data_IF_860226537768
#
_entry.id   IF_860226537768
#
_cell.length_a   1.000
_cell.length_b   1.000
_cell.length_c   1.000
_cell.angle_alpha   90.00
_cell.angle_beta   90.00
_cell.angle_gamma   90.00
#
_symmetry.space_group_name_H-M   'P 1'
#
loop_
_entity.id
_entity.type
_entity.pdbx_description
1 polymer ?
#
# COMPACT_ATOMS: atom_id res chain seq x y z
N UNK A 1 -5.13 22.02 55.04
CA UNK A 1 -4.33 22.64 54.70
C UNK A 1 -4.79 22.21 52.49
N UNK A 2 -5.23 23.06 51.95
CA UNK A 2 -5.92 22.49 50.52
C UNK A 2 -4.62 22.30 50.08
N UNK A 3 -4.21 21.40 48.86
CA UNK A 3 -3.65 21.07 48.41
C UNK A 3 -4.30 21.47 46.49
N UNK A 4 -3.99 22.65 45.88
CA UNK A 4 -5.01 22.78 44.73
C UNK A 4 -5.05 21.87 43.63
N UNK A 5 -6.10 21.28 43.09
CA UNK A 5 -6.19 20.72 41.75
C UNK A 5 -5.74 21.67 40.40
N UNK A 6 -4.68 20.84 40.43
CA UNK A 6 -4.58 21.28 38.98
C UNK A 6 -5.20 21.01 37.43
N UNK A 7 -6.51 21.32 37.42
CA UNK A 7 -7.13 21.46 35.75
C UNK A 7 -5.90 21.54 34.48
N UNK A 8 -5.32 20.28 33.69
CA UNK A 8 -4.76 20.76 32.66
C UNK A 8 -5.74 20.98 31.76
N UNK A 9 -6.14 21.27 31.35
CA UNK A 9 -7.34 20.94 29.76
C UNK A 9 -5.79 21.27 29.12
N UNK A 10 -5.01 21.04 28.57
CA UNK A 10 -4.46 20.79 27.39
C UNK A 10 -5.53 20.19 26.13
N UNK A 11 -6.03 21.37 25.37
CA UNK A 11 -6.65 21.17 24.04
C UNK A 11 -5.53 20.74 23.09
N UNK A 12 -5.18 19.07 22.96
CA UNK A 12 -4.23 18.32 22.18
C UNK A 12 -4.43 19.42 20.72
N UNK A 13 -3.56 19.90 20.21
CA UNK A 13 -3.31 20.27 18.90
C UNK A 13 -2.98 19.32 18.21
N UNK A 14 -3.45 19.09 17.14
CA UNK A 14 -3.14 17.84 16.65
C UNK A 14 -2.02 18.04 15.37
N UNK A 15 -1.23 19.08 15.20
CA UNK A 15 -0.28 19.85 14.65
C UNK A 15 1.12 19.10 15.66
N UNK A 16 0.93 19.41 16.79
CA UNK A 16 2.08 19.60 17.74
C UNK A 16 2.43 17.78 18.07
N UNK A 17 1.39 16.79 17.90
CA UNK A 17 2.11 15.60 17.87
C UNK A 17 2.30 14.80 16.89
N UNK A 18 2.50 15.69 15.65
CA UNK A 18 2.97 14.95 14.04
C UNK A 18 4.47 15.88 14.32
N UNK A 19 4.52 16.93 14.84
CA UNK A 19 5.88 17.61 14.91
C UNK A 19 7.02 16.78 16.16
N UNK A 20 6.30 16.00 17.07
CA UNK A 20 6.91 15.24 18.03
C UNK A 20 7.31 14.20 17.50
N UNK A 21 6.64 13.62 16.97
CA UNK A 21 7.00 12.32 15.83
C UNK A 21 7.96 12.36 15.06
N UNK A 22 8.08 13.31 14.34
CA UNK A 22 9.28 13.50 12.99
C UNK A 22 10.72 14.19 14.14
N UNK A 23 10.40 14.87 15.32
CA UNK A 23 11.65 15.05 16.37
C UNK A 23 12.18 13.50 16.90
N UNK A 24 11.61 12.79 17.31
CA UNK A 24 12.24 11.18 17.78
C UNK A 24 12.64 10.48 16.52
N UNK A 25 11.93 10.59 14.90
CA UNK A 25 12.61 9.98 14.08
C UNK A 25 13.94 10.47 13.39
N UNK A 26 14.29 11.94 13.52
CA UNK A 26 15.33 12.37 13.29
C UNK A 26 16.18 12.17 14.15
N UNK A 27 15.83 11.83 15.93
CA UNK A 27 16.96 12.07 16.85
C UNK A 27 17.16 10.14 16.92
N UNK A 28 16.83 9.42 16.39
CA UNK A 28 16.99 7.76 15.86
C UNK A 28 17.72 8.05 14.65
N UNK A 29 17.74 8.50 13.53
CA UNK A 29 18.48 8.91 12.68
C UNK A 29 19.92 9.17 13.13
N UNK A 30 19.50 10.26 13.60
CA UNK A 30 21.75 10.83 14.25
C UNK A 30 21.79 9.37 15.51
N UNK A 31 21.68 8.99 16.36
CA UNK A 31 21.67 7.88 17.39
C UNK A 31 22.24 6.46 16.33
N UNK A 32 22.13 6.38 14.96
CA UNK A 32 22.04 4.96 14.59
C UNK A 32 23.50 5.59 13.11
N UNK A 33 23.42 6.78 12.97
CA UNK A 33 24.73 7.13 12.69
C UNK A 33 25.89 6.23 12.82
N UNK A 34 25.62 6.83 14.04
CA UNK A 34 27.01 6.15 14.48
C UNK A 34 26.89 4.93 14.69
N UNK A 35 26.12 4.12 14.93
CA UNK A 35 26.69 2.20 15.06
C UNK A 35 27.24 1.69 13.86
N UNK A 36 27.70 1.08 13.92
CA UNK A 36 28.85 0.29 12.67
C UNK A 36 28.25 -0.61 12.31
N UNK A 37 28.47 -0.91 10.99
CA UNK A 37 27.84 -2.09 10.02
C UNK A 37 28.10 -3.26 10.48
N UNK A 38 28.62 -3.84 11.49
CA UNK A 38 28.98 -4.69 11.63
C UNK A 38 28.48 -6.09 12.49
N UNK A 39 28.58 -7.50 12.41
CA UNK A 39 27.74 -8.37 12.55
C UNK A 39 26.98 -8.54 13.88
N UNK A 40 26.90 -8.43 15.14
CA UNK A 40 26.74 -8.05 15.89
C UNK A 40 25.70 -7.37 16.58
N UNK A 41 25.37 -6.19 15.60
CA UNK A 41 24.52 -5.22 15.04
C UNK A 41 23.28 -5.37 13.83
N UNK A 42 23.64 -6.23 13.03
CA UNK A 42 22.56 -6.68 12.30
C UNK A 42 21.25 -7.02 12.37
N UNK A 43 21.07 -7.46 13.11
CA UNK A 43 19.47 -7.92 14.00
C UNK A 43 19.14 -6.48 14.67
N UNK A 44 19.67 -5.74 15.19
CA UNK A 44 19.43 -4.34 15.32
C UNK A 44 18.81 -3.45 14.34
N UNK A 45 19.88 -3.78 13.56
CA UNK A 45 20.00 -2.74 12.19
C UNK A 45 18.59 -2.81 11.20
N UNK A 46 18.20 -3.71 11.02
CA UNK A 46 17.08 -4.57 10.56
C UNK A 46 15.78 -4.10 11.24
N UNK A 47 15.61 -4.32 12.77
CA UNK A 47 14.94 -3.82 13.68
C UNK A 47 14.58 -2.01 12.98
N UNK A 48 15.38 -1.57 13.36
CA UNK A 48 15.31 -0.15 13.15
C UNK A 48 14.77 -0.01 11.97
N UNK A 49 15.01 -0.59 10.62
CA UNK A 49 15.03 0.18 9.25
C UNK A 49 13.58 -0.31 9.06
N UNK A 50 13.17 -1.39 9.75
CA UNK A 50 12.19 -2.12 9.80
C UNK A 50 10.52 -0.29 10.46
N UNK A 51 11.01 -0.79 11.10
CA UNK A 51 10.03 0.70 11.77
C UNK A 51 10.23 2.03 11.21
N UNK A 52 10.92 2.24 11.01
CA UNK A 52 11.08 3.79 10.22
C UNK A 52 10.74 3.08 8.86
N UNK A 53 10.47 2.24 7.71
CA UNK A 53 9.82 2.18 6.62
C UNK A 53 8.48 2.08 7.23
N UNK A 54 8.00 1.87 8.45
CA UNK A 54 6.81 1.95 8.81
C UNK A 54 5.92 3.18 8.97
N UNK A 55 6.71 3.94 9.60
CA UNK A 55 7.03 5.44 10.02
C UNK A 55 6.71 6.15 9.12
N UNK A 56 7.75 6.09 7.77
CA UNK A 56 7.76 7.19 6.42
C UNK A 56 6.33 6.43 5.16
N UNK A 57 5.86 5.15 5.75
CA UNK A 57 4.82 4.67 4.78
C UNK A 57 3.99 5.39 5.26
N UNK A 58 3.45 5.50 6.60
CA UNK A 58 2.39 6.16 7.71
C UNK A 58 2.40 7.80 7.72
N UNK A 59 3.69 8.49 7.15
CA UNK A 59 3.83 9.72 6.72
C UNK A 59 3.97 9.90 5.34
N UNK A 60 3.36 9.21 4.29
CA UNK A 60 2.93 8.93 3.20
C UNK A 60 4.44 9.35 2.07
N UNK A 61 5.44 9.38 2.78
CA UNK A 61 6.88 8.76 2.06
C UNK A 61 7.19 7.68 1.31
N UNK A 62 6.79 6.95 0.46
CA UNK A 62 6.66 5.95 -0.29
C UNK A 62 8.17 5.46 -0.66
N UNK A 63 8.69 6.73 -1.01
CA UNK A 63 10.04 6.40 -2.10
C UNK A 63 11.23 6.11 -0.67
N UNK A 64 11.26 7.21 0.29
CA UNK A 64 11.84 6.52 1.82
C UNK A 64 11.58 5.38 2.73
N UNK A 65 9.97 5.03 2.20
CA UNK A 65 9.66 4.01 3.05
C UNK A 65 10.41 2.25 2.47
N UNK A 66 10.40 2.70 1.25
CA UNK A 66 11.09 1.71 0.04
C UNK A 66 12.18 1.27 0.48
N UNK A 67 12.99 2.48 0.31
CA UNK A 67 14.82 2.47 0.74
C UNK A 67 14.55 1.69 2.25
N UNK A 68 14.03 2.29 2.85
CA UNK A 68 14.28 1.58 4.62
C UNK A 68 13.91 0.08 4.73
N UNK A 69 12.62 -0.35 3.86
CA UNK A 69 13.07 -1.42 4.10
C UNK A 69 13.41 -2.35 3.26
N UNK A 70 14.21 -1.72 2.13
CA UNK A 70 15.28 -2.45 1.36
C UNK A 70 16.53 -2.49 2.34
N UNK A 71 16.61 -1.56 3.42
CA UNK A 71 17.76 -1.64 3.93
C UNK A 71 17.27 -2.57 5.21
N UNK A 72 16.23 -3.11 5.64
CA UNK A 72 16.32 -3.59 6.69
C UNK A 72 16.19 -5.09 6.21
N UNK A 73 16.04 -5.68 4.78
CA UNK A 73 16.17 -6.49 4.46
C UNK A 73 17.39 -6.98 3.88
N UNK A 74 18.11 -6.14 3.78
CA UNK A 74 19.45 -6.39 3.59
C UNK A 74 20.14 -6.99 4.80
N UNK A 75 20.11 -6.08 5.80
CA UNK A 75 20.55 -6.58 7.47
C UNK A 75 19.92 -7.91 7.88
N UNK A 76 18.57 -8.31 6.92
CA UNK A 76 18.03 -9.29 7.71
C UNK A 76 18.79 -10.58 6.81
N UNK A 77 18.87 -10.58 5.37
CA UNK A 77 19.65 -11.25 4.77
C UNK A 77 21.15 -11.63 5.23
N UNK A 78 21.98 -10.70 5.86
CA UNK A 78 23.28 -10.54 6.27
C UNK A 78 23.07 -11.37 7.73
N UNK A 79 22.45 -11.45 8.52
CA UNK A 79 21.54 -11.83 10.05
C UNK A 79 21.71 -13.12 9.78
N UNK A 80 21.47 -13.74 8.21
CA UNK A 80 20.67 -15.33 8.15
C UNK A 80 19.28 -15.03 8.48
N UNK A 81 18.49 -14.50 8.60
CA UNK A 81 17.01 -14.15 9.21
C UNK A 81 16.11 -14.99 8.10
N UNK A 82 16.24 -15.49 7.32
CA UNK A 82 15.66 -16.33 6.21
C UNK A 82 15.93 -17.37 6.01
N UNK A 83 16.91 -17.52 7.00
CA UNK A 83 17.33 -19.45 7.10
C UNK A 83 17.17 -19.82 8.58
N UNK A 84 16.04 -20.21 9.14
CA UNK A 84 16.14 -21.05 10.51
C UNK A 84 17.11 -22.17 10.97
N UNK A 85 17.75 -22.66 10.04
CA UNK A 85 18.55 -23.66 10.27
C UNK A 85 20.01 -23.36 10.69
N UNK A 86 20.18 -21.66 10.52
CA UNK A 86 21.03 -21.12 10.74
C UNK A 86 20.92 -20.35 12.14
N UNK A 87 19.90 -20.66 13.04
CA UNK A 87 19.56 -20.71 14.57
C UNK A 87 19.81 -21.44 15.58
N UNK A 88 20.35 -22.56 15.11
CA UNK A 88 20.65 -24.24 16.09
C UNK A 88 21.37 -23.61 17.12
N UNK A 89 22.30 -22.39 17.43
CA UNK A 89 22.46 -21.89 18.91
C UNK A 89 21.79 -20.92 19.22
N UNK A 90 20.56 -20.65 19.07
CA UNK A 90 19.81 -19.85 19.59
C UNK A 90 19.23 -20.14 20.26
N UNK A 91 18.87 -19.70 22.18
CA UNK A 91 17.67 -20.37 22.63
C UNK A 91 16.09 -19.66 21.72
N UNK A 92 15.36 -20.90 22.43
CA UNK A 92 13.47 -21.07 21.75
C UNK A 92 13.06 -19.71 21.57
N UNK A 93 13.18 -19.03 22.79
CA UNK A 93 12.87 -17.26 22.73
C UNK A 93 13.58 -16.16 21.78
N UNK A 94 14.66 -16.34 21.69
CA UNK A 94 15.33 -16.18 20.35
C UNK A 94 15.36 -16.63 19.02
N UNK A 95 14.98 -17.93 18.60
CA UNK A 95 14.24 -18.12 17.63
C UNK A 95 13.14 -17.97 17.38
N UNK A 96 11.97 -17.63 18.10
CA UNK A 96 10.75 -16.71 18.13
C UNK A 96 10.85 -15.13 17.80
N UNK A 97 11.62 -14.74 18.35
CA UNK A 97 11.85 -13.13 17.99
C UNK A 97 12.95 -13.11 16.53
N UNK A 98 13.40 -13.95 16.11
CA UNK A 98 14.00 -13.92 14.50
C UNK A 98 12.67 -14.42 13.89
N UNK A 99 12.02 -15.48 14.35
CA UNK A 99 11.12 -15.15 13.38
C UNK A 99 9.99 -14.60 13.16
N UNK A 100 9.46 -13.58 14.42
CA UNK A 100 8.68 -12.51 14.43
C UNK A 100 9.42 -11.56 13.54
N UNK A 101 10.78 -11.21 13.52
CA UNK A 101 11.26 -10.76 12.91
C UNK A 101 11.41 -10.60 11.10
N UNK A 102 11.75 -11.83 11.09
CA UNK A 102 11.69 -12.08 9.40
C UNK A 102 10.03 -11.79 8.58
N UNK A 103 9.17 -12.58 9.42
CA UNK A 103 8.24 -12.24 9.36
C UNK A 103 7.44 -10.82 9.23
N UNK A 104 7.27 -9.92 9.79
CA UNK A 104 7.50 -8.46 9.86
C UNK A 104 8.17 -7.54 8.60
N UNK A 105 9.35 -8.45 8.12
CA UNK A 105 9.90 -7.24 7.22
C UNK A 105 9.35 -8.08 6.03
N UNK A 106 9.20 -9.07 6.19
CA UNK A 106 8.31 -10.21 4.51
C UNK A 106 7.18 -9.68 4.39
N UNK A 107 6.30 -9.34 5.48
CA UNK A 107 5.12 -8.29 5.05
C UNK A 107 5.10 -7.02 4.56
N UNK A 108 5.79 -6.62 5.13
CA UNK A 108 5.88 -4.85 5.07
C UNK A 108 6.85 -4.41 4.21
N UNK A 109 7.38 -5.44 3.24
CA UNK A 109 8.24 -5.26 2.17
C UNK A 109 7.27 -5.63 1.02
N UNK A 110 6.57 -6.97 0.69
CA UNK A 110 5.27 -6.84 -0.19
C UNK A 110 4.07 -6.14 0.12
N UNK A 111 3.96 -5.09 1.33
CA UNK A 111 2.78 -4.03 1.69
C UNK A 111 3.33 -3.04 0.45
N UNK A 112 4.89 -2.55 0.90
CA UNK A 112 5.46 -1.60 0.16
C UNK A 112 5.15 -1.94 -1.72
N UNK A 113 5.92 -2.73 -1.53
CA UNK A 113 5.84 -3.40 -3.01
C UNK A 113 4.23 -3.02 -3.81
N UNK A 114 3.18 -3.45 -2.95
CA UNK A 114 1.67 -3.47 -3.65
C UNK A 114 1.71 -1.69 -3.75
N UNK A 115 1.96 -1.15 -3.02
CA UNK A 115 1.31 0.24 -2.59
C UNK A 115 2.46 1.24 -4.10
N UNK A 116 3.47 0.69 -4.31
CA UNK A 116 4.27 1.29 -5.20
C UNK A 116 4.01 0.72 -6.73
N UNK A 117 3.23 -0.60 -6.77
CA UNK A 117 3.22 -1.44 -8.40
C UNK A 117 4.19 -1.87 -8.65
N UNK A 118 5.33 -2.91 -7.59
CA UNK A 118 6.68 -2.82 -7.70
C UNK A 118 6.16 -4.52 -7.49
N UNK A 119 7.58 -5.57 -8.32
CA UNK A 119 7.42 -6.88 -7.48
C UNK A 119 7.86 -6.92 -6.68
N UNK A 120 7.51 -7.68 -5.51
CA UNK A 120 8.41 -8.31 -4.32
C UNK A 120 9.61 -8.82 -4.52
N UNK A 121 11.10 -7.66 -3.62
CA UNK A 121 12.21 -8.51 -3.36
C UNK A 121 12.14 -9.72 -2.86
N UNK A 122 11.17 -10.06 -2.64
CA UNK A 122 11.65 -12.15 -1.58
C UNK A 122 11.36 -12.66 -2.47
N UNK A 123 11.81 -13.53 -3.08
CA UNK A 123 11.51 -15.06 -3.44
C UNK A 123 11.37 -16.19 -2.59
N UNK A 124 9.76 -16.66 -2.72
CA UNK A 124 9.23 -17.62 -1.61
C UNK A 124 10.13 -18.76 -1.57
N UNK A 125 11.03 -18.95 -2.40
CA UNK A 125 12.65 -20.32 -3.06
C UNK A 125 13.56 -20.32 -1.93
N UNK A 126 13.61 -18.68 -1.32
CA UNK A 126 14.97 -18.37 -0.76
C UNK A 126 14.33 -18.04 0.98
N UNK A 127 13.27 -18.62 1.00
CA UNK A 127 12.64 -18.56 2.45
C UNK A 127 12.53 -20.06 3.40
N UNK A 128 13.69 -20.06 4.38
CA UNK A 128 13.53 -21.60 4.85
C UNK A 128 13.39 -21.18 6.22
N UNK A 129 12.44 -20.38 6.45
CA UNK A 129 12.20 -20.03 7.73
C UNK A 129 10.48 -20.77 7.63
N UNK A 130 10.12 -21.68 8.92
CA UNK A 130 8.85 -21.98 9.14
C UNK A 130 7.71 -21.07 9.80
N UNK A 131 6.32 -21.28 9.01
CA UNK A 131 5.61 -20.35 10.06
C UNK A 131 5.42 -20.23 11.79
N UNK A 132 4.85 -19.15 11.60
CA UNK A 132 4.46 -18.94 13.47
C UNK A 132 3.84 -19.91 14.09
N UNK A 133 2.23 -20.25 12.79
CA UNK A 133 1.63 -21.47 13.59
C UNK A 133 1.59 -22.19 12.23
N UNK A 134 1.56 -23.74 13.13
CA UNK A 134 1.11 -24.96 12.08
C UNK A 134 -0.27 -24.41 11.66
N UNK A 135 -0.32 -25.58 10.47
CA UNK A 135 -2.12 -25.48 9.48
C UNK A 135 -2.74 -25.84 10.73
N UNK A 136 -2.92 -26.89 11.60
CA UNK A 136 -3.20 -27.74 12.97
C UNK A 136 -3.84 -26.73 13.77
N UNK A 137 -2.81 -25.59 14.55
CA UNK A 137 -3.13 -24.60 15.24
C UNK A 137 -3.95 -23.22 14.50
N UNK A 138 -3.48 -23.24 13.49
CA UNK A 138 -4.78 -22.39 12.75
C UNK A 138 -6.41 -22.70 12.78
N UNK A 139 -6.24 -24.44 12.36
CA UNK A 139 -7.67 -24.75 11.99
C UNK A 139 -8.05 -24.71 13.26
N UNK A 140 -7.61 -25.20 14.28
CA UNK A 140 -7.84 -25.25 15.69
C UNK A 140 -8.43 -23.73 16.47
N UNK A 141 -7.71 -22.75 16.16
CA UNK A 141 -8.42 -21.45 15.70
C UNK A 141 -9.97 -20.84 15.21
N UNK A 142 -10.01 -21.47 14.44
CA UNK A 142 -11.12 -20.94 13.12
C UNK A 142 -12.45 -20.62 13.43
N UNK A 143 -12.81 -21.50 15.26
CA UNK A 143 -14.58 -21.25 15.58
C UNK A 143 -14.20 -20.61 16.75
N UNK A 144 -13.29 -20.52 17.12
CA UNK A 144 -13.16 -19.92 18.65
C UNK A 144 -12.88 -18.54 19.17
N UNK A 145 -13.84 -18.26 19.64
CA UNK A 145 -13.90 -16.94 20.90
C UNK A 145 -12.95 -16.54 21.59
N UNK A 146 -11.85 -17.42 22.47
CA UNK A 146 -10.97 -17.54 22.71
C UNK A 146 -10.23 -18.15 22.72
N UNK A 147 -9.10 -17.35 22.61
CA UNK A 147 -7.56 -18.29 21.88
C UNK A 147 -7.36 -19.17 22.89
N UNK A 148 -6.73 -20.30 22.39
CA UNK A 148 -6.29 -21.32 23.19
C UNK A 148 -4.74 -20.67 24.38
N UNK A 149 -4.37 -21.11 25.30
CA UNK A 149 -3.37 -19.96 25.93
C UNK A 149 -2.36 -20.01 25.82
N UNK A 150 -1.70 -21.13 24.73
CA UNK A 150 -0.38 -21.00 24.16
C UNK A 150 -0.27 -20.52 22.68
N UNK A 151 -1.06 -20.00 21.93
CA UNK A 151 -1.26 -19.06 21.05
C UNK A 151 -1.46 -17.41 21.43
N UNK A 152 -0.48 -17.06 21.03
CA UNK A 152 -0.55 -15.19 21.21
C UNK A 152 -1.33 -15.27 19.57
N UNK A 153 -2.44 -14.06 20.59
CA UNK A 153 -3.05 -13.17 19.85
C UNK A 153 -1.94 -12.19 18.40
N UNK A 154 -1.00 -11.78 18.88
CA UNK A 154 0.00 -11.23 18.15
C UNK A 154 0.75 -12.29 16.79
N UNK A 155 0.49 -13.45 17.38
CA UNK A 155 2.01 -14.61 16.04
C UNK A 155 0.35 -15.17 15.58
N UNK A 156 -0.93 -14.99 15.69
CA UNK A 156 -1.94 -15.41 15.08
C UNK A 156 -2.33 -14.53 13.85
N UNK A 157 -2.37 -13.05 14.48
CA UNK A 157 -2.10 -11.79 13.75
C UNK A 157 -1.19 -12.00 12.64
N UNK A 158 0.09 -12.05 13.52
CA UNK A 158 1.23 -12.32 12.09
C UNK A 158 0.95 -13.48 11.01
N UNK A 159 0.46 -14.17 11.25
CA UNK A 159 0.33 -15.24 10.63
C UNK A 159 -0.87 -15.13 9.69
N UNK A 160 -1.79 -14.01 9.88
CA UNK A 160 -2.47 -13.95 8.94
C UNK A 160 -1.67 -12.61 8.02
N UNK A 161 -1.05 -11.88 8.32
CA UNK A 161 -0.63 -10.91 7.56
C UNK A 161 0.54 -12.09 6.35
N UNK A 162 1.32 -12.78 7.09
CA UNK A 162 1.91 -13.76 6.42
C UNK A 162 1.35 -14.55 4.89
N UNK A 163 0.06 -14.69 5.30
CA UNK A 163 -0.82 -15.85 4.38
C UNK A 163 -1.66 -14.73 3.48
N UNK A 164 -1.28 -13.22 3.87
CA UNK A 164 -2.15 -12.87 2.81
C UNK A 164 -1.20 -12.25 2.05
N UNK A 165 0.10 -11.89 2.11
CA UNK A 165 1.31 -11.72 1.84
C UNK A 165 1.57 -12.21 0.86
N UNK A 166 1.85 -14.01 1.02
CA UNK A 166 1.84 -15.09 0.65
C UNK A 166 1.15 -14.78 -1.40
N UNK A 167 -0.65 -14.84 -0.52
CA UNK A 167 -1.95 -14.46 -1.73
C UNK A 167 -1.19 -13.34 -2.39
N UNK A 168 -0.70 -12.03 -1.92
CA UNK A 168 -0.37 -11.13 -2.67
C UNK A 168 0.50 -11.37 -3.83
N UNK A 169 1.73 -12.13 -3.35
CA UNK A 169 2.69 -12.78 -4.46
C UNK A 169 2.39 -13.39 -5.52
N UNK A 170 1.02 -14.53 -5.03
CA UNK A 170 0.24 -15.16 -6.31
C UNK A 170 -0.33 -14.70 -7.20
N UNK A 171 -0.78 -13.38 -6.75
CA UNK A 171 -2.18 -12.23 -7.34
C UNK A 171 -0.50 -11.58 -8.11
N UNK A 172 0.18 -11.00 -7.72
CA UNK A 172 1.26 -10.49 -8.26
C UNK A 172 1.75 -10.83 -9.66
N UNK A 173 2.08 -12.16 -9.46
CA UNK A 173 2.68 -13.25 -10.54
C UNK A 173 1.89 -13.08 -11.51
N UNK A 174 0.53 -13.92 -11.09
CA UNK A 174 -0.43 -14.11 -11.83
C UNK A 174 -1.14 -13.11 -12.68
N UNK A 175 -0.96 -11.32 -12.11
CA UNK A 175 -2.19 -10.78 -12.97
C UNK A 175 -1.16 -9.62 -13.13
N UNK A 176 0.18 -9.26 -12.57
CA UNK A 176 0.65 -8.05 -12.73
C UNK A 176 1.76 -8.19 -13.23
N UNK A 177 2.49 -9.35 -12.82
CA UNK A 177 3.79 -9.75 -14.10
C UNK A 177 4.14 -8.70 -15.77
N UNK A 178 4.93 -8.72 -15.67
CA UNK A 178 4.87 -7.81 -17.30
C UNK A 178 4.75 -9.59 -18.52
N UNK A 179 4.06 -8.96 -19.02
CA UNK A 179 3.29 -10.11 -20.18
C UNK A 179 2.77 -11.03 -19.78
N UNK A 180 2.15 -10.66 -18.59
CA UNK A 180 0.71 -11.83 -18.30
C UNK A 180 -0.51 -11.49 -18.75
N UNK A 181 -1.03 -12.42 -19.29
CA UNK A 181 -2.81 -12.07 -20.29
C UNK A 181 -3.53 -12.57 -19.39
N UNK A 182 -3.27 -12.99 -18.20
CA UNK A 182 -4.50 -13.73 -17.10
C UNK A 182 -5.95 -12.88 -16.40
N UNK A 183 -5.42 -11.56 -16.48
CA UNK A 183 -6.27 -10.27 -16.14
C UNK A 183 -7.50 -10.38 -17.17
N UNK A 184 -7.24 -10.87 -18.15
CA UNK A 184 -8.36 -10.55 -19.52
C UNK A 184 -8.88 -12.15 -19.71
N UNK A 185 -8.90 -12.80 -18.52
CA UNK A 185 -8.92 -14.48 -18.38
C UNK A 185 -10.09 -14.44 -17.55
N UNK A 186 -11.41 -14.29 -17.29
CA UNK A 186 -12.38 -14.32 -16.73
C UNK A 186 -12.70 -15.67 -15.68
N UNK A 187 -12.28 -16.44 -16.42
CA UNK A 187 -11.85 -18.14 -15.51
C UNK A 187 -10.94 -17.67 -14.14
N UNK A 188 -9.95 -17.29 -14.51
CA UNK A 188 -8.45 -17.31 -13.67
C UNK A 188 -8.43 -16.17 -12.83
N UNK A 189 -9.72 -15.09 -13.38
CA UNK A 189 -10.18 -14.17 -12.01
C UNK A 189 -10.64 -14.83 -11.17
N UNK A 190 -12.15 -15.61 -11.37
CA UNK A 190 -13.12 -16.12 -10.47
C UNK A 190 -12.18 -17.11 -9.83
N UNK A 191 -11.34 -18.18 -10.50
CA UNK A 191 -10.32 -18.91 -9.73
C UNK A 191 -9.90 -18.18 -8.43
N UNK A 192 -9.19 -16.98 -8.92
CA UNK A 192 -8.33 -16.53 -7.71
C UNK A 192 -8.99 -15.59 -6.79
N UNK A 193 -10.51 -15.09 -7.21
CA UNK A 193 -11.11 -14.79 -6.18
C UNK A 193 -12.08 -16.01 -5.34
N UNK A 194 -12.31 -16.79 -5.85
CA UNK A 194 -12.41 -18.23 -4.61
C UNK A 194 -11.32 -18.59 -3.43
N UNK A 195 -10.17 -18.35 -4.18
CA UNK A 195 -8.81 -18.57 -3.62
C UNK A 195 -8.71 -17.10 -2.28
N UNK A 196 -9.08 -15.65 -2.51
CA UNK A 196 -9.42 -15.31 -1.96
C UNK A 196 -10.31 -15.11 -0.58
N UNK A 197 -11.40 -15.75 -1.13
CA UNK A 197 -12.85 -15.50 -0.37
C UNK A 197 -12.27 -17.28 0.39
N UNK A 198 -11.64 -17.90 0.25
CA UNK A 198 -11.34 -19.20 0.99
C UNK A 198 -10.29 -18.88 2.02
N UNK A 199 -9.71 -18.09 1.79
CA UNK A 199 -8.29 -17.60 2.53
C UNK A 199 -8.74 -16.52 3.74
N UNK A 200 -10.11 -15.80 3.51
CA UNK A 200 -10.71 -14.91 4.15
C UNK A 200 -11.77 -15.64 5.31
N UNK A 201 -12.42 -16.60 4.65
CA UNK A 201 -13.34 -17.40 5.40
C UNK A 201 -12.77 -18.17 6.70
N UNK A 202 -11.23 -18.86 6.05
CA UNK A 202 -10.26 -19.39 7.12
C UNK A 202 -9.80 -18.34 8.33
N UNK A 203 -10.25 -16.86 7.97
CA UNK A 203 -9.90 -16.33 9.51
C UNK A 203 -10.76 -16.16 10.69
N UNK A 204 -10.13 -17.13 11.76
CA UNK A 204 -10.30 -17.06 12.98
C UNK A 204 -11.28 -15.62 13.16
N UNK A 205 -12.62 -16.25 14.63
CA UNK A 205 -13.57 -15.42 14.52
C UNK A 205 -13.16 -14.41 14.98
N UNK A 206 -12.03 -14.48 16.36
CA UNK A 206 -11.34 -13.86 17.09
C UNK A 206 -10.41 -12.29 16.12
N UNK A 207 -10.57 -12.55 14.71
CA UNK A 207 -10.14 -11.72 13.69
C UNK A 207 -11.27 -11.28 12.73
N UNK A 208 -12.30 -12.15 12.33
CA UNK A 208 -13.69 -11.40 11.91
C UNK A 208 -13.98 -10.20 12.49
N UNK A 209 -14.56 -9.76 11.05
CA UNK A 209 -15.06 -8.36 10.92
C UNK A 209 -16.90 -8.25 11.50
N UNK A 210 -16.86 -7.68 12.15
CA UNK A 210 -18.06 -7.44 12.02
C UNK A 210 -19.00 -5.88 12.68
N UNK A 211 -20.03 -5.40 11.62
CA UNK A 211 -20.34 -3.86 12.51
C UNK A 211 -21.00 -4.28 14.05
N UNK A 212 -21.16 -5.16 14.34
CA UNK A 212 -21.96 -5.13 15.87
C UNK A 212 -20.54 -4.98 16.83
N UNK A 213 -19.50 -4.72 16.41
CA UNK A 213 -18.55 -4.74 17.25
C UNK A 213 -18.36 -3.05 17.75
N UNK A 214 -18.89 -2.34 16.62
CA UNK A 214 -19.07 -1.08 17.07
C UNK A 214 -20.14 -0.50 18.25
N UNK A 215 -21.52 -1.59 18.08
CA UNK A 215 -22.83 -1.30 19.20
C UNK A 215 -22.07 -1.43 20.50
N UNK A 216 -22.58 0.16 21.12
CA UNK A 216 -22.29 0.42 22.66
C UNK A 216 -20.99 1.53 22.42
N UNK A 217 -19.99 1.43 21.57
CA UNK A 217 -18.49 2.10 21.39
C UNK A 217 -19.59 3.50 21.26
N UNK A 218 -18.66 4.27 22.53
CA UNK A 218 -19.11 5.56 22.58
C UNK A 218 -17.86 6.08 21.88
N UNK A 219 -17.68 7.64 21.77
CA UNK A 219 -16.83 8.13 20.95
C UNK A 219 -15.77 8.50 21.77
N UNK A 220 -16.02 8.71 22.85
CA UNK A 220 -14.59 8.70 24.03
C UNK A 220 -13.45 7.28 24.30
N UNK A 221 -14.51 6.44 23.86
CA UNK A 221 -13.89 4.99 24.33
C UNK A 221 -12.66 5.01 23.38
N UNK A 222 -11.35 4.35 23.75
CA UNK A 222 -10.05 4.18 23.33
C UNK A 222 -10.08 3.05 22.17
N UNK A 223 -9.38 3.21 20.93
CA UNK A 223 -9.42 2.38 20.29
C UNK A 223 -9.04 1.11 20.34
N UNK A 224 -9.56 -0.14 20.86
CA UNK A 224 -9.11 -1.27 20.73
C UNK A 224 -8.12 -1.92 19.62
N UNK A 225 -6.80 -2.42 20.30
CA UNK A 225 -5.71 -2.84 19.15
C UNK A 225 -6.36 -3.82 18.44
N UNK A 226 -7.43 -5.23 18.51
CA UNK A 226 -8.49 -5.72 18.11
C UNK A 226 -8.69 -5.39 17.44
N UNK A 227 -9.86 -4.67 17.72
CA UNK A 227 -10.54 -3.95 16.72
C UNK A 227 -10.23 -3.46 15.41
N UNK A 228 -8.84 -2.54 15.66
CA UNK A 228 -8.05 -2.22 14.41
C UNK A 228 -7.62 -3.35 13.37
N UNK A 229 -7.16 -4.41 14.23
CA UNK A 229 -6.62 -5.64 13.75
C UNK A 229 -7.85 -6.40 12.47
N UNK A 230 -9.31 -6.52 13.29
CA UNK A 230 -9.84 -7.32 12.59
C UNK A 230 -10.23 -6.25 11.53
N UNK A 231 -10.85 -4.97 11.37
CA UNK A 231 -10.65 -4.20 10.41
C UNK A 231 -9.96 -4.40 9.26
N UNK A 232 -8.64 -3.60 9.61
CA UNK A 232 -7.60 -4.22 8.60
C UNK A 232 -7.66 -5.14 7.44
N UNK A 233 -7.58 -6.44 8.08
CA UNK A 233 -7.52 -8.11 8.14
C UNK A 233 -9.00 -8.09 6.63
N UNK A 234 -10.49 -7.70 7.04
CA UNK A 234 -11.51 -7.77 6.50
C UNK A 234 -11.31 -6.78 5.31
N UNK A 235 -10.96 -5.26 5.69
CA UNK A 235 -10.83 -4.40 4.31
C UNK A 235 -9.69 -5.05 2.87
N UNK A 236 -8.77 -5.36 3.53
CA UNK A 236 -7.47 -5.86 2.80
C UNK A 236 -7.91 -6.68 1.82
N UNK A 237 -8.67 -8.06 2.64
CA UNK A 237 -9.44 -8.87 1.74
C UNK A 237 -10.50 -8.74 0.54
N UNK A 238 -11.30 -7.82 1.44
CA UNK A 238 -12.26 -6.72 0.44
C UNK A 238 -11.78 -6.04 -0.75
N UNK A 239 -10.61 -5.56 -0.82
CA UNK A 239 -9.30 -5.24 -2.04
C UNK A 239 -8.83 -5.83 -2.38
N UNK A 240 -9.03 -6.79 -2.34
CA UNK A 240 -7.87 -7.52 -3.18
C UNK A 240 -9.11 -8.15 -4.42
N UNK A 241 -10.17 -8.25 -3.24
CA UNK A 241 -11.65 -8.97 -4.54
C UNK A 241 -11.61 -7.95 -5.58
N UNK A 242 -11.70 -6.68 -5.00
CA UNK A 242 -12.01 -5.70 -6.24
C UNK A 242 -10.96 -5.74 -7.25
N UNK A 243 -9.96 -5.23 -6.24
CA UNK A 243 -8.25 -5.71 -7.67
C UNK A 243 -8.39 -5.97 -8.64
N UNK A 244 -8.56 -7.81 -8.68
CA UNK A 244 -8.21 -8.99 -9.37
C UNK A 244 -9.55 -8.83 -10.32
N UNK A 245 -10.57 -7.85 -10.01
CA UNK A 245 -11.77 -7.95 -10.89
C UNK A 245 -11.58 -6.76 -11.73
N UNK A 246 -11.26 -5.74 -11.24
CA UNK A 246 -10.83 -4.14 -11.95
C UNK A 246 -9.52 -4.08 -11.88
N UNK A 247 -8.95 -5.37 -12.43
CA UNK A 247 -7.36 -4.99 -12.80
C UNK A 247 -6.73 -3.72 -13.73
N UNK A 248 -5.95 -2.72 -13.21
CA UNK A 248 -5.23 -1.56 -14.17
C UNK A 248 -4.71 -2.32 -15.43
N UNK A 249 -4.45 -3.20 -15.44
CA UNK A 249 -3.93 -3.95 -16.48
C UNK A 249 -4.79 -4.70 -17.75
N UNK A 250 -6.03 -4.63 -16.71
CA UNK A 250 -6.96 -5.61 -18.37
C UNK A 250 -7.35 -4.57 -19.23
N UNK A 251 -7.26 -5.01 -20.53
CA UNK A 251 -7.59 -4.35 -21.64
C UNK A 251 -9.43 -3.91 -22.16
N UNK A 252 -9.36 -5.49 -21.72
CA UNK A 252 -11.08 -5.54 -21.84
C UNK A 252 -11.77 -4.60 -20.91
N UNK A 253 -13.16 -5.01 -21.47
CA UNK A 253 -14.08 -3.69 -20.90
C UNK A 253 -14.62 -4.69 -19.72
N UNK A 254 -14.89 -3.92 -18.70
CA UNK A 254 -15.47 -4.86 -17.40
C UNK A 254 -16.89 -4.63 -17.92
N UNK A 255 -17.62 -5.94 -17.90
CA UNK A 255 -18.90 -6.37 -18.08
C UNK A 255 -19.84 -5.45 -16.85
N UNK A 256 -21.23 -5.40 -16.85
CA UNK A 256 -22.09 -5.22 -16.20
C UNK A 256 -21.96 -5.96 -14.73
N UNK A 257 -21.99 -7.10 -15.06
CA UNK A 257 -22.34 -7.94 -13.94
C UNK A 257 -20.81 -7.25 -12.76
N UNK A 258 -20.15 -7.55 -13.27
CA UNK A 258 -18.87 -7.63 -12.74
C UNK A 258 -18.11 -6.04 -11.97
N UNK A 259 -19.08 -4.72 -12.99
CA UNK A 259 -19.10 -3.87 -12.51
C UNK A 259 -19.71 -3.63 -11.31
N UNK A 260 -21.45 -4.12 -11.21
CA UNK A 260 -22.03 -4.01 -10.04
C UNK A 260 -21.59 -5.12 -8.88
N UNK A 261 -20.73 -5.90 -8.93
CA UNK A 261 -20.25 -6.88 -7.84
C UNK A 261 -19.13 -6.00 -7.23
N UNK A 262 -18.17 -5.23 -8.17
CA UNK A 262 -17.29 -4.36 -7.52
C UNK A 262 -17.83 -3.34 -7.03
N UNK A 263 -18.70 -2.85 -8.01
CA UNK A 263 -19.18 -1.60 -6.69
C UNK A 263 -20.15 -1.84 -5.63
N UNK A 264 -20.83 -2.87 -5.71
CA UNK A 264 -21.37 -3.79 -4.15
C UNK A 264 -20.26 -4.08 -3.07
N UNK A 265 -19.05 -4.24 -3.52
CA UNK A 265 -17.96 -4.48 -2.87
C UNK A 265 -17.10 -3.09 -1.88
N UNK A 266 -17.06 -1.99 -3.07
CA UNK A 266 -16.96 -0.84 -2.64
C UNK A 266 -17.64 -0.13 -2.01
N UNK A 267 -19.28 -0.16 -2.07
CA UNK A 267 -19.68 0.34 -1.02
C UNK A 267 -19.59 -0.42 0.56
N UNK A 268 -19.65 -1.82 0.91
CA UNK A 268 -18.97 -2.58 1.94
C UNK A 268 -18.30 -1.78 2.52
N UNK A 269 -16.94 -1.42 1.55
CA UNK A 269 -15.62 -0.93 2.24
C UNK A 269 -15.71 0.17 2.82
N UNK A 270 -16.76 1.25 2.20
CA UNK A 270 -17.13 2.68 2.41
C UNK A 270 -17.87 2.66 3.47
N UNK A 271 -18.85 1.69 3.58
CA UNK A 271 -19.98 1.73 4.62
C UNK A 271 -19.21 1.25 6.25
N UNK A 272 -18.34 0.30 6.16
CA UNK A 272 -17.67 -0.31 7.13
C UNK A 272 -16.55 1.15 7.82
N UNK A 273 -16.25 2.08 6.97
CA UNK A 273 -15.46 2.87 7.22
C UNK A 273 -15.80 4.15 7.70
N UNK A 274 -16.68 4.58 7.29
CA UNK A 274 -18.01 5.15 7.99
C UNK A 274 -18.32 4.92 9.13
N UNK A 275 -19.15 3.44 9.72
CA UNK A 275 -18.89 3.39 10.42
C UNK A 275 -18.62 3.71 11.56
N UNK A 276 -17.25 3.10 11.28
CA UNK A 276 -15.82 2.98 12.19
C UNK A 276 -15.80 4.64 12.59
N UNK A 277 -15.19 5.63 11.61
CA UNK A 277 -15.22 6.98 11.66
C UNK A 277 -16.10 7.81 12.44
N UNK A 278 -17.41 7.06 12.02
CA UNK A 278 -18.61 7.85 13.13
C UNK A 278 -18.51 7.14 14.38
N UNK A 279 -17.91 6.10 14.61
CA UNK A 279 -17.97 5.59 16.31
C UNK A 279 -17.00 6.05 16.70
N UNK A 280 -15.30 6.43 16.29
CA UNK A 280 -14.72 6.65 17.22
C UNK A 280 -14.34 8.13 16.78
N UNK A 281 -13.91 8.88 17.78
CA UNK A 281 -13.23 10.25 17.85
C UNK A 281 -12.29 10.21 16.94
N UNK A 282 -11.58 11.43 16.19
CA UNK A 282 -11.16 11.46 14.91
C UNK A 282 -9.34 11.54 15.65
N UNK A 283 -9.27 12.02 16.95
CA UNK A 283 -7.97 11.32 17.69
C UNK A 283 -7.45 9.97 17.80
N UNK A 284 -8.61 9.40 18.40
CA UNK A 284 -8.47 8.06 18.80
C UNK A 284 -8.44 6.82 17.38
N UNK A 285 -8.69 7.41 16.28
CA UNK A 285 -8.10 6.39 14.94
C UNK A 285 -7.41 7.23 14.14
N UNK A 286 -6.27 8.23 14.71
CA UNK A 286 -4.66 8.78 14.39
C UNK A 286 -3.99 7.91 13.67
N UNK A 287 -3.92 6.68 14.45
CA UNK A 287 -2.75 5.35 13.83
C UNK A 287 -3.46 4.83 12.89
N UNK A 288 -4.60 4.95 12.15
CA UNK A 288 -4.94 4.27 11.16
C UNK A 288 -5.64 5.60 10.33
N UNK A 289 -5.63 6.17 10.20
CA UNK A 289 -5.97 7.38 9.66
C UNK A 289 -5.12 7.41 7.86
N UNK A 290 -3.91 7.09 8.22
CA UNK A 290 -3.24 6.55 6.87
C UNK A 290 -3.70 5.30 6.04
N UNK A 291 -4.27 4.30 6.65
CA UNK A 291 -4.53 3.35 6.38
C UNK A 291 -5.94 3.25 5.61
N UNK A 292 -7.14 3.87 6.62
CA UNK A 292 -8.44 4.51 5.85
C UNK A 292 -8.14 5.48 4.73
N UNK A 293 -7.58 6.69 5.04
CA UNK A 293 -7.37 7.38 3.65
C UNK A 293 -7.25 6.84 2.35
N UNK A 294 -5.89 5.52 2.67
CA UNK A 294 -5.28 5.23 1.18
C UNK A 294 -6.27 4.45 0.83
N UNK A 295 -7.04 3.54 1.85
CA UNK A 295 -8.47 2.68 1.46
C UNK A 295 -9.45 3.60 0.67
N UNK A 296 -9.75 4.43 0.92
CA UNK A 296 -10.55 5.41 0.40
C UNK A 296 -10.31 6.01 -0.66
N UNK A 297 -8.79 6.35 -1.34
CA UNK A 297 -8.39 6.54 -2.45
C UNK A 297 -8.42 5.16 -3.42
N UNK A 298 -7.90 4.01 -2.93
CA UNK A 298 -7.81 2.96 -3.78
C UNK A 298 -9.66 2.73 -4.24
N UNK A 299 -10.47 2.96 -3.00
CA UNK A 299 -12.29 3.17 -4.24
C UNK A 299 -12.53 3.99 -4.58
N UNK A 300 -11.94 5.04 -4.63
CA UNK A 300 -12.12 6.37 -5.60
C UNK A 300 -11.67 5.52 -6.89
N UNK A 301 -10.76 5.18 -6.94
CA UNK A 301 -10.04 4.58 -8.42
C UNK A 301 -11.04 3.60 -8.76
N UNK A 302 -11.14 2.79 -8.16
CA UNK A 302 -12.58 2.13 -8.51
C UNK A 302 -13.68 2.39 -8.75
N UNK A 303 -14.44 3.38 -8.34
CA UNK A 303 -15.48 4.45 -8.55
C UNK A 303 -15.82 4.51 -9.87
N UNK A 304 -14.35 5.65 -10.24
CA UNK A 304 -13.67 6.38 -11.30
C UNK A 304 -13.88 5.63 -12.61
N UNK A 305 -13.80 4.06 -12.76
CA UNK A 305 -13.83 3.11 -13.54
C UNK A 305 -15.07 2.72 -13.76
N UNK A 306 -15.82 2.82 -13.09
CA UNK A 306 -17.35 2.47 -13.29
C UNK A 306 -18.10 3.78 -13.88
N UNK A 307 -17.77 4.77 -13.26
CA UNK A 307 -18.37 6.00 -13.90
C UNK A 307 -17.91 6.29 -15.35
N UNK A 308 -16.77 5.72 -16.14
CA UNK A 308 -16.01 5.83 -17.45
C UNK A 308 -16.79 4.71 -18.13
N UNK A 309 -17.12 3.42 -17.27
CA UNK A 309 -18.31 2.22 -17.92
C UNK A 309 -19.55 3.01 -18.80
N UNK A 310 -19.37 2.81 -20.41
CA UNK A 310 -20.29 3.78 -20.81
C UNK A 310 -21.70 2.57 -20.49
N UNK A 311 -21.53 1.14 -20.32
CA UNK A 311 -22.18 0.11 -19.55
C UNK A 311 -23.31 1.10 -18.54
N UNK A 312 -22.52 1.06 -17.58
CA UNK A 312 -22.71 1.72 -16.29
C UNK A 312 -23.76 2.81 -15.95
N UNK A 313 -24.06 2.87 -17.09
CA UNK A 313 -25.11 4.71 -16.97
C UNK A 313 -25.63 4.62 -15.97
N UNK A 314 -27.15 4.00 -16.14
CA UNK A 314 -27.69 3.69 -15.05
C UNK A 314 -27.78 3.45 -13.45
N UNK A 315 -26.47 3.29 -13.26
CA UNK A 315 -25.94 2.97 -12.08
C UNK A 315 -25.16 4.33 -11.10
N UNK A 316 -25.11 5.21 -12.35
CA UNK A 316 -24.18 6.69 -12.16
C UNK A 316 -24.80 7.40 -10.90
N UNK A 317 -25.81 7.80 -10.85
CA UNK A 317 -26.08 8.53 -9.63
C UNK A 317 -26.13 8.14 -8.15
N UNK A 318 -26.23 6.86 -8.20
CA UNK A 318 -25.83 5.84 -6.84
C UNK A 318 -24.49 5.71 -6.81
N UNK A 319 -23.20 5.30 -7.74
CA UNK A 319 -22.19 5.26 -7.87
C UNK A 319 -21.49 7.26 -7.28
N UNK A 320 -21.99 8.14 -7.98
CA UNK A 320 -21.61 9.29 -7.16
C UNK A 320 -22.56 9.66 -6.14
N UNK A 321 -22.99 9.82 -5.59
CA UNK A 321 -23.30 9.61 -3.89
C UNK A 321 -22.78 8.48 -2.75
N UNK A 322 -21.84 7.54 -3.63
CA UNK A 322 -20.71 6.88 -2.88
C UNK A 322 -19.55 7.55 -2.79
N UNK A 323 -18.87 8.21 -4.27
CA UNK A 323 -17.98 9.23 -4.29
C UNK A 323 -17.93 10.22 -3.30
N UNK A 324 -19.22 11.23 -3.23
CA UNK A 324 -19.53 12.37 -2.52
C UNK A 324 -19.29 11.82 -0.80
N UNK A 325 -19.83 10.57 -0.78
CA UNK A 325 -19.85 10.11 1.06
C UNK A 325 -18.08 10.42 1.35
N UNK A 326 -17.39 9.52 0.30
CA UNK A 326 -15.87 9.23 0.07
C UNK A 326 -14.96 10.09 0.64
N UNK A 327 -15.40 11.36 0.12
CA UNK A 327 -14.83 12.56 -0.12
C UNK A 327 -15.28 13.17 1.23
N UNK A 328 -16.38 13.09 1.45
CA UNK A 328 -16.46 13.99 3.24
C UNK A 328 -16.02 13.01 4.11
N UNK A 329 -15.53 11.81 4.26
CA UNK A 329 -14.36 11.36 4.83
C UNK A 329 -13.00 11.44 4.84
N UNK A 330 -12.80 11.95 3.77
CA UNK A 330 -11.02 12.27 3.09
C UNK A 330 -10.94 13.82 3.62
N UNK A 331 -11.97 14.60 3.54
CA UNK A 331 -11.92 15.89 4.18
C UNK A 331 -11.86 16.01 5.52
N UNK A 332 -12.69 14.99 6.32
CA UNK A 332 -12.64 14.37 8.04
C UNK A 332 -11.13 14.33 7.97
N UNK A 333 -10.40 13.48 7.18
CA UNK A 333 -8.86 12.98 7.64
C UNK A 333 -8.13 13.75 7.25
N UNK A 334 -8.50 14.92 6.43
CA UNK A 334 -7.24 15.28 5.63
C UNK A 334 -6.58 16.62 7.15
N UNK A 335 -6.87 16.62 7.77
CA UNK A 335 -6.62 17.44 9.25
C UNK A 335 -5.40 16.43 9.75
N UNK A 336 -5.43 15.13 9.86
CA UNK A 336 -4.77 14.23 10.97
C UNK A 336 -3.60 13.68 9.42
N UNK A 337 -3.83 13.61 8.12
CA UNK A 337 -2.45 12.97 7.31
C UNK A 337 -2.69 13.31 6.17
N UNK A 338 -1.47 13.78 5.59
CA UNK A 338 -1.22 13.95 4.36
C UNK A 338 -1.35 13.67 3.19
N UNK A 339 -1.88 12.23 3.08
CA UNK A 339 -2.82 11.42 2.11
C UNK A 339 -3.87 12.04 2.04
N UNK A 340 -4.52 12.21 2.65
CA UNK A 340 -6.03 12.97 2.48
C UNK A 340 -6.18 14.04 2.27
N UNK A 341 -5.16 14.99 2.53
CA UNK A 341 -4.81 16.57 2.14
C UNK A 341 -4.64 15.99 0.93
N UNK A 342 -3.46 15.46 0.44
CA UNK A 342 -3.48 15.50 -1.20
C UNK A 342 -4.86 14.95 -2.19
N UNK A 343 -5.57 13.85 -1.21
CA UNK A 343 -6.57 13.39 -2.34
C UNK A 343 -7.60 14.64 -2.73
N UNK A 344 -7.81 15.22 -1.59
CA UNK A 344 -9.08 16.40 -1.77
C UNK A 344 -8.51 17.21 -2.30
N UNK A 345 -7.27 17.84 -1.96
CA UNK A 345 -6.59 18.79 -3.23
C UNK A 345 -7.08 18.38 -4.43
N UNK A 346 -6.83 17.23 -4.97
CA UNK A 346 -6.84 16.57 -6.30
C UNK A 346 -8.84 16.64 -6.89
N UNK A 347 -9.57 16.06 -5.64
CA UNK A 347 -10.99 15.56 -5.70
C UNK A 347 -11.93 17.18 -5.66
N UNK A 348 -11.26 18.21 -5.06
CA UNK A 348 -11.73 19.67 -5.96
C UNK A 348 -11.92 19.64 -7.11
N UNK A 349 -13.17 20.36 -7.47
CA UNK A 349 -13.42 20.39 -8.58
C UNK A 349 -12.84 21.83 -8.71
N UNK A 350 -11.99 22.02 -9.54
CA UNK A 350 -11.53 23.08 -10.08
C UNK A 350 -12.94 24.29 -10.11
N UNK A 351 -13.47 24.93 -8.98
CA UNK A 351 -14.11 25.97 -8.94
C UNK A 351 -13.55 26.82 -10.19
N UNK A 352 -14.53 26.79 -11.53
CA UNK A 352 -14.46 27.57 -12.16
C UNK A 352 -13.78 29.09 -12.17
N UNK A 353 -12.47 29.22 -12.11
CA UNK A 353 -12.44 30.81 -12.26
C UNK A 353 -13.57 31.71 -13.07
N UNK A 354 -14.54 32.08 -12.28
CA UNK A 354 -15.58 33.16 -13.39
C UNK A 354 -14.11 33.57 -14.42
N UNK A 355 -14.57 33.42 -15.61
CA UNK A 355 -13.67 34.41 -16.63
C UNK A 355 -13.91 35.48 -16.54
N UNK A 356 -13.59 36.48 -15.94
CA UNK A 356 -13.56 38.24 -15.96
C UNK A 356 -13.64 38.25 -17.25
N UNK A 357 -14.73 38.77 -18.12
CA UNK A 357 -14.99 39.01 -19.05
C UNK A 357 -14.07 40.38 -19.55
N UNK A 358 -13.41 39.67 -20.83
CA UNK A 358 -12.14 40.84 -21.71
C UNK A 358 -13.25 40.74 -22.82
N UNK A 359 -13.60 41.61 -23.10
CA UNK A 359 -14.67 42.02 -24.46
C UNK A 359 -13.51 42.26 -25.42
N UNK A 360 -13.31 41.40 -25.97
CA UNK A 360 -11.81 41.94 -27.04
C UNK A 360 -13.05 42.14 -28.34
N UNK A 361 -13.09 43.66 -28.46
CA UNK A 361 -13.33 44.09 -30.00
C UNK A 361 -12.25 43.83 -31.00
N UNK A 362 -12.59 43.21 -31.98
CA UNK A 362 -12.18 43.21 -33.12
C UNK A 362 -10.76 44.59 -33.73
N UNK A 363 -9.77 43.92 -33.67
CA UNK A 363 -8.71 44.44 -35.50
C UNK A 363 -7.40 43.85 -34.99
N UNK A 364 -6.86 43.38 -36.57
CA UNK A 364 -5.51 43.07 -36.58
C UNK A 364 -5.20 42.06 -36.57
N UNK A 365 -4.90 41.53 -37.90
CA UNK A 365 -3.62 39.91 -38.46
C UNK A 365 -2.54 40.38 -38.32
N UNK A 366 -1.85 40.16 -37.82
CA UNK A 366 -0.73 39.10 -38.41
C UNK A 366 0.63 38.43 -37.59
N UNK A 367 0.89 37.31 -38.13
CA UNK A 367 2.22 36.45 -38.14
C UNK A 367 2.78 36.01 -36.83
N UNK A 368 2.79 35.09 -36.25
CA UNK A 368 4.43 34.38 -36.20
C UNK A 368 4.50 33.05 -35.88
N UNK A 369 4.73 31.93 -36.69
CA UNK A 369 5.29 30.76 -35.87
C UNK A 369 6.41 31.01 -34.76
N UNK A 370 6.04 29.85 -33.53
CA UNK A 370 6.86 30.19 -32.82
C UNK A 370 6.81 29.12 -31.95
N UNK A 371 8.03 28.04 -32.22
CA UNK A 371 8.20 26.62 -31.11
C UNK A 371 9.23 26.92 -30.40
N UNK A 372 8.29 26.00 -29.02
CA UNK A 372 9.29 26.29 -27.78
C UNK A 372 8.75 24.86 -27.20
N UNK A 373 9.55 23.84 -26.57
CA UNK A 373 10.78 23.76 -26.04
C UNK A 373 10.55 24.32 -24.75
N UNK A 374 10.55 24.16 -23.57
CA UNK A 374 11.29 24.25 -21.99
C UNK A 374 11.73 22.63 -21.82
N UNK A 375 12.68 22.70 -21.38
CA UNK A 375 13.56 23.20 -20.50
C UNK A 375 13.52 22.83 -19.14
N UNK A 376 14.10 21.90 -18.56
CA UNK A 376 15.50 21.73 -18.45
C UNK A 376 15.88 22.56 -16.55
N UNK A 377 15.68 22.15 -15.71
CA UNK A 377 16.62 22.10 -14.24
C UNK A 377 16.77 21.54 -13.67
N UNK A 378 18.22 20.94 -12.93
CA UNK A 378 18.66 20.76 -12.02
C UNK A 378 18.85 19.64 -11.14
N UNK A 379 19.93 19.11 -11.85
CA UNK A 379 20.63 18.00 -10.88
C UNK A 379 21.39 17.79 -9.98
N UNK A 380 21.39 17.79 -8.91
CA UNK A 380 22.41 17.76 -8.16
C UNK A 380 22.59 16.38 -6.67
N UNK A 381 23.38 15.95 -7.78
CA UNK A 381 24.27 15.04 -7.05
C UNK A 381 25.27 15.34 -5.94
N UNK A 382 25.49 14.67 -5.10
CA UNK A 382 26.89 14.69 -4.17
C UNK A 382 27.92 13.22 -4.90
N UNK A 383 28.93 13.66 -5.30
CA UNK A 383 30.09 12.35 -5.45
C UNK A 383 30.54 11.38 -4.50
N UNK A 384 30.77 10.36 -4.26
CA UNK A 384 31.76 9.64 -3.89
C UNK A 384 33.12 10.13 -4.29
N UNK A 385 34.39 10.23 -2.97
CA UNK A 385 35.39 10.09 -3.69
C UNK A 385 36.09 8.78 -3.43
N UNK A 386 37.14 8.73 -3.97
CA UNK A 386 37.98 7.50 -4.52
C UNK A 386 39.65 8.08 -3.85
N UNK A 387 39.83 7.43 -2.30
CA UNK A 387 41.27 6.95 -2.13
C UNK A 387 41.52 5.91 -1.42
N UNK A 388 41.94 4.45 -1.76
CA UNK A 388 43.35 4.67 -2.54
C UNK A 388 44.10 3.17 -2.73
N UNK A 389 44.48 2.86 -3.75
CA UNK A 389 44.85 1.25 -4.26
C UNK A 389 45.85 1.00 -3.08
N UNK A 390 46.00 -1.00 -3.18
CA UNK A 390 46.61 -1.86 -3.10
C UNK A 390 46.38 -2.95 -3.96
N UNK A 391 47.24 -3.36 -4.89
CA UNK A 391 47.29 -4.77 -5.66
C UNK A 391 47.21 -5.95 -5.09
N UNK A 392 47.24 -6.96 -5.71
CA UNK A 392 47.65 -8.73 -6.03
C UNK A 392 47.07 -9.60 -6.21
N UNK A 393 47.90 -10.17 -7.53
CA UNK A 393 47.56 -11.41 -8.43
C UNK A 393 46.19 -12.24 -8.58
N UNK A 394 45.80 -12.18 -9.43
CA UNK A 394 46.35 -13.46 -10.51
C UNK A 394 45.99 -14.67 -10.61
N UNK A 395 44.82 -14.88 -11.43
CA UNK A 395 44.74 -16.17 -12.33
C UNK A 395 43.27 -16.17 -12.96
N UNK A 396 42.70 -16.64 -14.07
CA UNK A 396 43.06 -17.09 -15.26
C UNK A 396 43.10 -18.35 -16.06
N UNK A 397 41.48 -17.94 -16.60
CA UNK A 397 41.14 -18.77 -17.51
C UNK A 397 39.75 -18.60 -17.94
N UNK A 398 39.44 -17.92 -19.11
CA UNK A 398 39.55 -18.44 -21.17
C UNK A 398 38.83 -19.89 -20.73
N UNK A 399 37.89 -20.21 -22.03
CA UNK A 399 37.23 -19.77 -22.82
C UNK A 399 36.41 -20.39 -23.40
N UNK A 400 35.71 -20.33 -24.31
CA UNK A 400 34.54 -19.52 -24.92
C UNK A 400 32.70 -20.27 -25.56
N UNK A 401 32.03 -19.85 -26.59
CA UNK A 401 31.23 -19.93 -27.52
C UNK A 401 30.05 -19.49 -26.67
N UNK A 402 29.42 -19.19 -27.90
CA UNK A 402 29.65 -18.59 -29.51
C UNK A 402 28.38 -17.20 -29.40
N UNK A 403 28.34 -16.71 -30.60
CA UNK A 403 26.98 -15.78 -31.20
C UNK A 403 26.39 -16.84 -31.51
N UNK A 404 25.09 -15.69 -32.16
CA UNK A 404 23.91 -16.18 -32.68
C UNK A 404 23.13 -14.80 -33.05
N UNK A 405 23.34 -13.80 -34.22
CA UNK A 405 22.67 -12.60 -35.29
C UNK A 405 20.86 -13.55 -35.05
N UNK A 406 20.44 -12.15 -35.95
CA UNK A 406 19.09 -12.22 -36.69
C UNK A 406 17.83 -11.73 -35.56
N UNK A 407 17.07 -11.15 -35.77
CA UNK A 407 16.81 -10.32 -36.96
C UNK A 407 15.20 -9.86 -36.97
N UNK A 408 15.25 -8.38 -37.50
CA UNK A 408 13.84 -8.09 -37.86
C UNK A 408 13.43 -8.41 -39.17
N UNK A 409 12.15 -8.55 -39.81
CA UNK A 409 11.50 -7.36 -39.79
C UNK A 409 9.71 -6.97 -40.30
N UNK A 410 9.05 -5.82 -40.21
CA UNK A 410 8.08 -5.35 -41.42
C UNK A 410 6.89 -5.05 -40.73
N UNK A 411 6.60 -3.49 -41.21
CA UNK A 411 5.19 -3.17 -40.85
C UNK A 411 4.04 -3.50 -41.31
N UNK A 412 2.95 -3.13 -41.05
CA UNK A 412 1.47 -2.60 -42.38
C UNK A 412 0.86 -1.48 -41.27
N UNK A 413 0.74 -0.45 -42.40
CA UNK A 413 -0.41 0.17 -41.74
C UNK A 413 -1.69 -0.13 -42.13
N UNK A 414 -3.16 0.75 -42.26
CA UNK A 414 -4.29 0.60 -41.99
C UNK A 414 -5.33 1.75 -41.37
N UNK A 415 -5.32 2.99 -42.21
CA UNK A 415 -6.41 3.61 -41.94
C UNK A 415 -7.44 3.94 -40.36
N UNK A 416 -7.63 4.64 -40.31
CA UNK A 416 -8.99 5.88 -40.00
C UNK A 416 -10.29 5.26 -40.07
N UNK A 417 -11.23 5.87 -38.50
CA UNK A 417 -12.09 6.20 -38.95
C UNK A 417 -12.33 6.87 -37.32
N UNK A 418 -13.30 8.55 -37.84
CA UNK A 418 -13.40 9.33 -37.01
C UNK A 418 -15.04 8.79 -35.77
N UNK A 419 -14.69 9.39 -34.80
CA UNK A 419 -16.42 9.66 -33.95
C UNK A 419 -15.76 10.19 -32.34
N UNK A 420 -16.51 11.85 -32.71
CA UNK A 420 -16.84 11.73 -31.31
C UNK A 420 -16.01 12.82 -30.70
N UNK A 421 -15.73 13.99 -30.19
CA UNK A 421 -15.74 14.95 -29.01
C UNK A 421 -16.75 14.66 -27.74
N UNK A 422 -15.70 13.74 -26.55
CA UNK A 422 -16.68 14.17 -25.66
C UNK A 422 -15.30 14.37 -24.32
N UNK A 423 -16.11 15.97 -23.93
CA UNK A 423 -15.37 16.23 -22.98
C UNK A 423 -14.52 15.16 -22.04
N UNK A 424 -13.46 15.11 -22.04
CA UNK A 424 -12.31 13.80 -21.57
C UNK A 424 -12.25 14.92 -20.10
N UNK A 425 -13.16 14.50 -18.59
CA UNK A 425 -12.74 14.56 -17.48
C UNK A 425 -11.58 13.70 -16.99
N UNK A 426 -10.45 14.39 -17.28
CA UNK A 426 -9.15 13.90 -16.96
C UNK A 426 -9.12 13.76 -15.52
N UNK A 427 -9.10 12.55 -14.84
CA UNK A 427 -9.52 11.96 -13.47
C UNK A 427 -7.76 11.85 -13.28
N UNK A 428 -7.06 12.08 -12.45
CA UNK A 428 -5.34 12.17 -12.24
C UNK A 428 -5.27 10.96 -12.15
N UNK A 429 -3.79 10.25 -12.22
CA UNK A 429 -3.66 8.95 -12.07
C UNK A 429 -3.71 9.04 -10.55
N UNK A 430 -4.11 8.42 -10.00
CA UNK A 430 -3.83 8.16 -8.67
C UNK A 430 -2.75 6.61 -8.52
N UNK A 431 -1.58 6.40 -8.13
CA UNK A 431 -1.05 5.64 -8.21
C UNK A 431 -0.69 4.33 -8.72
N UNK A 432 -0.81 4.71 -10.38
CA UNK A 432 0.60 3.11 -10.84
C UNK A 432 1.61 4.09 -11.38
N UNK A 433 2.98 4.22 -11.10
CA UNK A 433 3.90 4.48 -12.54
C UNK A 433 3.61 4.07 -14.09
N UNK A 434 3.58 4.62 -15.13
CA UNK A 434 3.40 3.88 -16.17
C UNK A 434 4.26 2.63 -16.21
N UNK A 435 3.70 1.74 -16.32
CA UNK A 435 4.29 0.61 -16.75
C UNK A 435 4.03 0.41 -18.23
N UNK A 436 5.02 0.75 -18.90
CA UNK A 436 5.17 0.22 -20.08
C UNK A 436 5.75 -0.57 -20.88
#
# INVERSE_FOLDING_TARGET
MYLPTVEYNEINNPGQDVSEAWSFYYQSLSLMSEVPSIPAHWLGLAKFHLFRAIFLMQADDLQAAVQAISSSLQYAWQAKLNDQDAWLLCDPQEVLSRKKLWWAIYCMERRLCQKIGKPSGICDKEVAVDDLLSREQLAACQDLEVLPDHISQDELHLQLLVDMSRLWGKIWDKFFRAGCTACNNDEKVDMMGLRITHLHRGVPVTFRWSNSLLDGVTKDCELDLQTSRRLVLHVRYTLLRILIRQNPSRTEPINLEQARFCYALVCEVVDILAAFIAAYSLPCITSLAYFISSTLIECSYHIARILQNPVCRGERPTVMSTLEKLTDMLKLLAPTVKTAQRAVSILRPHSTSPAEGVSLSDSQASDLRGSARFGDTGLCSPSIANIGDQSLHTFGAQTPFGDAAFGLPFSGEGVVNETTDVDELLFPYFYLPDIG
#
